data_IF_748108386243
#
_entry.id   IF_748108386243
#
_cell.length_a   1.000
_cell.length_b   1.000
_cell.length_c   1.000
_cell.angle_alpha   90.00
_cell.angle_beta   90.00
_cell.angle_gamma   90.00
#
_symmetry.space_group_name_H-M   'P 1'
#
loop_
_entity.id
_entity.type
_entity.pdbx_description
1 polymer ?
#
# COMPACT_ATOMS: atom_id res chain seq x y z
N UNK A 1 5.73 -19.22 -9.32
CA UNK A 1 4.52 -17.90 -7.84
C UNK A 1 5.38 -17.49 -7.10
N UNK A 2 5.46 -15.97 -7.32
CA UNK A 2 6.91 -15.15 -7.09
C UNK A 2 6.07 -14.64 -5.48
N UNK A 3 7.03 -14.46 -4.48
CA UNK A 3 6.80 -14.13 -3.29
C UNK A 3 6.49 -12.79 -3.59
N UNK A 4 5.35 -12.36 -2.62
CA UNK A 4 4.58 -10.85 -3.14
C UNK A 4 5.41 -10.05 -2.10
N UNK A 5 5.34 -9.04 -2.77
CA UNK A 5 5.84 -7.69 -1.85
C UNK A 5 4.64 -7.55 -0.82
N UNK A 6 5.72 -7.04 0.86
CA UNK A 6 4.58 -7.74 1.56
C UNK A 6 5.00 -8.96 2.37
N UNK A 7 4.08 -10.09 1.74
CA UNK A 7 4.12 -11.39 2.12
C UNK A 7 4.67 -11.48 3.56
N UNK A 8 6.47 -11.51 3.51
CA UNK A 8 7.11 -11.37 4.44
C UNK A 8 7.62 -10.62 5.22
N UNK A 9 6.85 -9.27 4.73
CA UNK A 9 7.29 -8.03 5.82
C UNK A 9 6.58 -8.61 7.23
N UNK A 10 7.07 -8.66 8.44
CA UNK A 10 6.48 -8.69 9.79
C UNK A 10 5.75 -7.94 9.80
N UNK A 11 4.92 -8.58 10.77
CA UNK A 11 3.78 -7.58 11.71
C UNK A 11 4.17 -6.89 12.99
N UNK A 12 3.87 -5.58 13.02
CA UNK A 12 4.68 -5.03 14.32
C UNK A 12 4.17 -5.81 15.38
N UNK A 13 5.05 -7.26 15.84
CA UNK A 13 4.22 -7.80 17.33
C UNK A 13 4.01 -6.91 18.44
N UNK A 14 3.25 -7.13 18.91
CA UNK A 14 2.42 -6.15 19.80
C UNK A 14 2.35 -5.23 20.00
N UNK A 15 1.61 -4.43 18.95
CA UNK A 15 1.14 -3.20 18.45
C UNK A 15 -0.15 -2.61 19.12
N UNK A 16 -0.58 -1.76 20.54
CA UNK A 16 -1.72 -1.35 20.97
C UNK A 16 -2.78 -1.83 19.87
N UNK A 17 -2.85 -1.28 18.68
CA UNK A 17 -3.90 -1.27 18.14
C UNK A 17 -4.33 -2.59 17.57
N UNK A 18 -3.73 -3.41 17.75
CA UNK A 18 -4.41 -5.00 17.54
C UNK A 18 -5.50 -5.10 18.13
N UNK A 19 -6.41 -4.09 18.99
CA UNK A 19 -7.42 -4.06 19.65
C UNK A 19 -8.76 -3.79 18.91
N UNK A 20 -8.00 -2.92 17.91
CA UNK A 20 -9.60 -2.87 16.16
C UNK A 20 -9.79 -3.93 15.56
N UNK A 21 -8.90 -5.02 15.73
CA UNK A 21 -9.54 -6.13 14.93
C UNK A 21 -9.03 -7.05 15.32
N UNK A 22 -9.55 -7.21 16.67
CA UNK A 22 -9.16 -8.54 17.63
C UNK A 22 -10.48 -10.10 17.24
N UNK A 23 -11.86 -9.19 16.13
CA UNK A 23 -12.76 -10.29 16.01
C UNK A 23 -12.39 -10.35 14.70
N UNK A 24 -11.38 -10.20 13.83
CA UNK A 24 -11.26 -9.87 12.16
C UNK A 24 -11.25 -11.69 11.97
N UNK A 25 -11.08 -12.55 12.88
CA UNK A 25 -10.99 -14.00 12.24
C UNK A 25 -12.61 -14.74 12.46
N UNK A 26 -13.25 -13.83 13.19
CA UNK A 26 -14.69 -14.13 12.92
C UNK A 26 -15.32 -13.57 11.58
N UNK A 27 -14.47 -12.75 10.99
CA UNK A 27 -14.96 -11.84 10.02
C UNK A 27 -14.69 -12.75 8.57
N UNK A 28 -13.37 -13.72 8.82
CA UNK A 28 -12.39 -14.70 8.07
C UNK A 28 -11.52 -13.77 7.25
N UNK A 29 -11.21 -13.07 8.27
CA UNK A 29 -10.19 -11.93 7.91
C UNK A 29 -8.76 -11.72 8.76
N UNK A 30 -8.09 -11.56 8.24
CA UNK A 30 -6.35 -11.45 8.52
C UNK A 30 -6.13 -9.71 8.60
N UNK A 31 -5.75 -9.41 9.95
CA UNK A 31 -5.50 -8.14 9.76
C UNK A 31 -4.16 -7.63 10.50
N UNK A 32 -3.41 -6.97 9.92
CA UNK A 32 -1.93 -7.12 10.58
C UNK A 32 -1.56 -5.34 10.37
N UNK A 33 -1.12 -4.81 11.19
CA UNK A 33 -0.07 -3.46 11.44
C UNK A 33 1.50 -4.44 11.37
N UNK A 34 1.91 -3.86 9.50
CA UNK A 34 3.24 -3.93 9.48
C UNK A 34 4.45 -3.59 10.12
N UNK A 35 5.38 -4.26 9.88
CA UNK A 35 6.82 -3.40 10.67
C UNK A 35 7.00 -1.82 9.87
N UNK A 36 7.87 -0.74 10.21
CA UNK A 36 8.90 0.08 9.98
C UNK A 36 8.90 -0.39 7.92
N UNK A 37 8.66 0.53 7.13
CA UNK A 37 9.13 0.10 5.86
C UNK A 37 9.70 2.01 5.20
N UNK A 38 10.76 1.92 4.69
CA UNK A 38 11.05 3.08 3.79
C UNK A 38 10.12 3.42 3.14
N UNK A 39 9.13 4.74 2.79
CA UNK A 39 8.37 4.94 2.36
C UNK A 39 8.90 6.21 1.50
N UNK A 40 8.97 6.71 0.49
CA UNK A 40 9.21 7.87 -0.34
C UNK A 40 8.47 8.80 -1.59
N UNK A 41 7.63 9.65 -1.28
CA UNK A 41 7.08 10.15 -2.49
C UNK A 41 7.99 10.55 -3.69
N UNK A 42 7.88 10.51 -4.82
CA UNK A 42 8.91 10.41 -5.48
C UNK A 42 8.07 11.35 -6.90
N UNK A 43 8.42 12.46 -7.26
CA UNK A 43 7.59 13.14 -8.20
C UNK A 43 8.83 13.59 -9.42
N UNK A 44 8.38 13.35 -11.09
CA UNK A 44 8.57 13.49 -12.07
C UNK A 44 9.10 14.81 -12.15
N UNK A 45 10.55 14.76 -12.86
CA UNK A 45 10.50 16.69 -13.31
C UNK A 45 9.74 16.87 -14.76
N UNK A 46 9.55 17.88 -15.25
CA UNK A 46 8.84 17.97 -16.43
C UNK A 46 9.88 17.91 -17.45
N UNK A 47 9.06 16.87 -18.50
CA UNK A 47 9.91 16.31 -19.57
C UNK A 47 10.67 15.16 -19.28
N UNK A 48 10.78 14.55 -18.09
CA UNK A 48 11.80 13.42 -17.43
C UNK A 48 11.23 12.21 -17.18
N UNK A 49 9.43 11.86 -17.70
CA UNK A 49 9.46 10.69 -17.68
C UNK A 49 10.35 9.35 -18.21
N UNK A 50 10.25 9.72 -19.47
CA UNK A 50 11.13 8.62 -19.97
C UNK A 50 12.93 8.24 -19.61
N UNK A 51 12.72 9.13 -19.38
CA UNK A 51 14.51 9.09 -18.83
C UNK A 51 14.60 8.55 -17.21
N UNK A 52 13.12 8.84 -16.49
CA UNK A 52 13.45 8.70 -14.99
C UNK A 52 12.87 6.90 -15.15
N UNK A 53 11.60 6.14 -16.46
CA UNK A 53 11.69 5.06 -16.78
C UNK A 53 13.00 4.01 -17.02
N UNK A 54 13.27 4.95 -17.62
CA UNK A 54 14.70 4.30 -18.01
C UNK A 54 16.09 4.08 -17.38
N UNK A 55 15.92 4.98 -16.32
CA UNK A 55 16.82 5.43 -15.00
C UNK A 55 16.15 3.83 -14.19
N UNK A 56 14.62 3.69 -13.91
CA UNK A 56 14.82 2.58 -12.88
C UNK A 56 15.07 1.37 -13.60
N UNK A 57 14.46 1.00 -14.89
CA UNK A 57 14.62 -0.19 -15.58
C UNK A 57 16.04 -0.62 -15.33
N UNK A 58 17.36 0.54 -15.89
CA UNK A 58 18.53 0.39 -15.95
C UNK A 58 19.09 -0.42 -14.49
N UNK A 59 19.03 1.03 -13.08
CA UNK A 59 19.24 -0.25 -11.46
C UNK A 59 18.29 -0.88 -10.85
N UNK A 60 17.75 -1.01 -11.40
CA UNK A 60 16.37 -1.57 -10.86
C UNK A 60 15.77 -3.23 -11.35
N UNK A 61 15.87 -3.08 -12.56
CA UNK A 61 15.13 -4.17 -13.52
C UNK A 61 12.99 -3.54 -13.47
N UNK A 62 12.99 -2.55 -13.42
CA UNK A 62 11.59 -1.80 -13.01
C UNK A 62 11.07 -1.06 -13.80
N UNK A 63 10.00 -1.61 -14.65
CA UNK A 63 9.70 -1.47 -16.01
C UNK A 63 8.43 -0.08 -14.93
N UNK A 64 8.74 1.32 -14.66
CA UNK A 64 7.80 2.01 -14.16
C UNK A 64 6.48 2.38 -14.86
N UNK A 65 5.58 2.29 -14.91
CA UNK A 65 4.05 2.52 -15.00
C UNK A 65 3.23 4.38 -14.79
N UNK A 66 3.35 5.01 -15.35
CA UNK A 66 2.86 6.08 -15.09
C UNK A 66 0.97 5.64 -15.31
N UNK A 67 0.55 5.65 -14.02
CA UNK A 67 -0.91 5.24 -13.91
C UNK A 67 -1.03 4.71 -12.50
N UNK A 68 -2.55 4.11 -12.03
CA UNK A 68 -3.01 3.91 -10.82
C UNK A 68 -2.38 2.07 -11.00
N UNK A 69 -1.46 2.04 -10.55
CA UNK A 69 -0.99 0.84 -10.66
C UNK A 69 0.35 0.63 -10.28
N UNK A 70 0.83 -0.60 -9.21
CA UNK A 70 2.05 -0.76 -8.24
C UNK A 70 3.07 -1.52 -9.56
N UNK A 71 4.28 -1.00 -9.59
CA UNK A 71 5.25 -1.41 -10.57
C UNK A 71 6.32 -1.83 -9.84
N UNK A 72 7.05 -2.80 -10.43
CA UNK A 72 7.94 -3.30 -9.17
C UNK A 72 7.53 -4.79 -8.39
N UNK A 73 9.62 -5.64 -7.88
CA UNK A 73 8.92 -6.80 -6.81
C UNK A 73 9.48 -6.57 -5.93
N UNK A 74 9.26 -7.45 -5.12
CA UNK A 74 9.98 -7.68 -3.65
C UNK A 74 10.73 -6.61 -3.07
N UNK A 75 12.33 -6.20 -3.99
CA UNK A 75 12.61 -5.12 -3.24
C UNK A 75 12.28 -3.46 -3.40
N UNK A 76 11.54 -3.34 -4.58
CA UNK A 76 11.09 -1.93 -4.26
C UNK A 76 9.82 -1.56 -5.78
N UNK A 77 8.99 -0.80 -5.00
CA UNK A 77 8.12 -0.73 -5.86
C UNK A 77 7.75 0.57 -5.58
N UNK A 78 6.51 0.81 -6.97
CA UNK A 78 6.68 2.17 -7.19
C UNK A 78 5.10 2.10 -7.20
N UNK A 79 3.93 2.75 -6.34
CA UNK A 79 2.76 2.91 -6.07
C UNK A 79 2.27 4.32 -6.78
N UNK A 80 2.02 4.05 -8.20
CA UNK A 80 0.90 5.39 -8.58
C UNK A 80 0.19 5.71 -7.64
N UNK A 81 0.45 7.44 -7.57
CA UNK A 81 -0.56 8.48 -7.16
C UNK A 81 -0.90 9.39 -7.38
N UNK A 82 -0.88 9.76 -8.90
CA UNK A 82 -1.14 10.55 -9.26
C UNK A 82 -0.32 10.65 -11.14
N UNK A 83 -0.73 11.21 -12.10
CA UNK A 83 0.73 11.45 -13.36
C UNK A 83 1.77 11.96 -12.44
N UNK A 84 2.52 11.20 -12.88
CA UNK A 84 4.62 11.60 -12.76
C UNK A 84 4.74 11.71 -11.22
N UNK A 85 3.53 10.98 -10.87
CA UNK A 85 4.09 10.93 -9.16
C UNK A 85 3.88 9.41 -8.06
N UNK A 86 4.37 8.76 -7.28
CA UNK A 86 4.55 7.76 -7.03
C UNK A 86 4.72 7.93 -5.27
N UNK A 87 4.17 7.01 -4.81
CA UNK A 87 5.07 6.24 -3.80
C UNK A 87 5.88 5.00 -3.51
N UNK A 88 7.25 5.38 -3.82
CA UNK A 88 8.10 4.38 -3.39
C UNK A 88 8.42 3.74 -2.42
N UNK A 89 7.85 2.32 -1.97
CA UNK A 89 8.04 1.37 -0.90
C UNK A 89 9.40 0.48 -0.84
N UNK A 90 9.99 -0.08 0.42
CA UNK A 90 10.64 -0.81 0.20
C UNK A 90 11.06 -1.44 1.97
N UNK A 91 11.24 -2.59 2.00
CA UNK A 91 11.88 -3.20 4.03
C UNK A 91 13.06 -2.20 3.82
N UNK A 92 12.99 -2.46 5.34
CA UNK A 92 13.85 -1.10 6.05
C UNK A 92 15.02 -1.60 5.97
N UNK A 93 15.00 -2.74 6.03
CA UNK A 93 16.30 -3.98 5.83
C UNK A 93 17.23 -4.06 4.80
N UNK A 94 16.35 -3.95 3.16
CA UNK A 94 16.85 -3.75 2.14
C UNK A 94 17.73 -2.63 1.61
N UNK A 95 18.20 -2.83 1.03
CA UNK A 95 18.96 -1.78 -0.03
C UNK A 95 18.00 -1.71 -1.50
N UNK A 96 18.17 -0.32 -1.71
CA UNK A 96 18.88 0.66 -1.63
C UNK A 96 18.46 2.20 -0.45
N UNK A 97 19.42 2.63 0.18
CA UNK A 97 19.44 3.35 0.73
C UNK A 97 18.33 4.81 0.15
N UNK A 98 17.63 5.89 0.83
CA UNK A 98 17.25 6.75 0.03
C UNK A 98 17.79 7.78 -0.48
N UNK A 99 19.28 7.67 -0.13
CA UNK A 99 20.49 8.81 -0.90
C UNK A 99 20.78 8.03 -1.44
N UNK A 100 20.80 6.96 -2.12
CA UNK A 100 21.27 6.39 -3.12
C UNK A 100 20.44 6.26 -4.14
N UNK A 101 19.03 6.32 -4.10
CA UNK A 101 17.49 6.27 -4.97
C UNK A 101 18.27 7.75 -5.82
N UNK A 102 18.35 8.73 -4.50
CA UNK A 102 17.80 9.78 -4.74
C UNK A 102 19.41 10.47 -5.92
N UNK A 103 20.40 9.95 -5.32
CA UNK A 103 21.70 10.13 -6.10
C UNK A 103 21.56 9.65 -7.98
N UNK A 104 20.92 8.36 -7.79
CA UNK A 104 20.36 7.66 -9.01
C UNK A 104 19.67 8.79 -9.70
N UNK A 105 18.66 8.75 -9.41
CA UNK A 105 17.28 10.01 -9.83
C UNK A 105 17.71 11.45 -10.04
N UNK A 106 18.86 12.03 -9.84
CA UNK A 106 18.97 13.50 -9.31
C UNK A 106 18.76 13.79 -10.80
N UNK A 107 18.15 15.13 -10.90
CA UNK A 107 17.63 16.03 -11.96
C UNK A 107 16.71 15.34 -12.81
N UNK A 108 16.44 14.06 -12.69
CA UNK A 108 15.15 12.96 -13.35
C UNK A 108 13.60 13.68 -12.26
N UNK A 109 14.02 13.40 -10.70
CA UNK A 109 12.50 13.31 -10.45
C UNK A 109 13.11 14.01 -8.42
N UNK A 110 12.23 14.67 -7.95
CA UNK A 110 11.77 15.01 -6.70
C UNK A 110 11.39 13.70 -5.33
N UNK A 111 12.52 13.64 -4.53
CA UNK A 111 12.22 12.47 -3.31
C UNK A 111 12.50 12.57 -2.44
N UNK A 112 11.90 12.19 -1.48
CA UNK A 112 11.40 12.63 0.09
C UNK A 112 11.01 11.29 0.58
N UNK A 113 11.64 11.42 2.00
CA UNK A 113 11.27 10.79 2.91
C UNK A 113 9.61 10.82 3.58
N UNK A 114 9.50 9.72 3.51
CA UNK A 114 7.39 9.96 4.40
C UNK A 114 7.74 8.42 5.20
N UNK A 115 9.07 8.11 5.16
CA UNK A 115 8.60 6.72 6.27
C UNK A 115 8.13 6.91 7.93
N UNK A 116 8.15 7.69 8.07
CA UNK A 116 7.62 8.11 9.52
C UNK A 116 6.27 8.60 9.19
N UNK A 117 5.62 8.59 8.24
CA UNK A 117 4.31 9.67 7.53
C UNK A 117 3.18 8.72 7.40
N UNK A 118 3.67 7.66 7.12
CA UNK A 118 2.67 6.73 7.10
C UNK A 118 2.62 5.19 7.89
N UNK A 119 1.40 4.56 7.99
CA UNK A 119 1.43 3.29 8.66
C UNK A 119 0.67 2.53 7.87
N UNK A 120 0.99 1.17 7.43
CA UNK A 120 0.86 -0.09 6.81
C UNK A 120 0.20 -1.02 7.46
N UNK A 121 -1.41 -1.41 6.94
CA UNK A 121 -2.16 -2.42 7.65
C UNK A 121 -2.46 -3.15 5.99
N UNK A 122 -1.88 -4.70 6.45
CA UNK A 122 -2.42 -5.64 5.60
C UNK A 122 -3.74 -6.21 5.89
N UNK A 123 -4.32 -6.20 4.56
CA UNK A 123 -5.80 -6.98 5.12
C UNK A 123 -5.77 -8.00 4.28
N UNK A 124 -5.83 -9.63 4.77
CA UNK A 124 -6.44 -10.45 3.58
C UNK A 124 -7.66 -11.39 4.17
N UNK A 125 -8.15 -12.00 3.21
CA UNK A 125 -9.08 -12.95 3.43
C UNK A 125 -10.53 -13.00 2.82
N UNK A 126 -11.26 -14.17 2.19
CA UNK A 126 -12.43 -13.44 1.44
C UNK A 126 -13.51 -12.47 1.63
N UNK A 127 -13.76 -12.05 2.65
CA UNK A 127 -14.52 -10.74 2.80
C UNK A 127 -13.29 -9.89 2.57
N UNK A 128 -12.23 -9.38 2.26
CA UNK A 128 -11.33 -8.38 2.18
C UNK A 128 -12.24 -7.20 1.62
N UNK A 129 -12.62 -7.42 0.19
CA UNK A 129 -13.52 -6.78 -0.60
C UNK A 129 -14.70 -6.16 0.08
N UNK A 130 -15.57 -7.12 1.02
CA UNK A 130 -16.58 -6.99 1.21
C UNK A 130 -16.23 -5.20 2.35
N UNK A 131 -15.11 -5.91 3.24
CA UNK A 131 -14.72 -4.84 4.34
C UNK A 131 -14.50 -3.72 4.00
N UNK A 132 -13.52 -3.40 3.14
CA UNK A 132 -13.14 -2.32 2.32
C UNK A 132 -14.36 -1.24 1.67
N UNK A 133 -15.55 -1.96 0.83
CA UNK A 133 -16.71 -1.46 -0.12
C UNK A 133 -17.42 -1.20 1.43
N UNK A 134 -17.34 -1.30 2.48
CA UNK A 134 -18.21 -0.21 3.31
C UNK A 134 -17.42 1.28 3.33
N UNK A 135 -16.39 1.64 3.29
CA UNK A 135 -16.06 2.27 3.38
C UNK A 135 -15.29 3.70 2.36
N UNK A 136 -15.04 2.43 1.40
CA UNK A 136 -14.07 2.71 -0.45
C UNK A 136 -15.27 2.80 -1.22
N UNK A 137 -15.42 4.29 -1.68
CA UNK A 137 -16.21 4.24 -3.25
C UNK A 137 -15.69 4.30 -4.38
N UNK A 138 -15.07 2.36 -4.38
CA UNK A 138 -14.23 1.81 -5.58
C UNK A 138 -15.10 0.57 -5.58
N UNK A 139 -15.39 0.17 -7.08
CA UNK A 139 -15.54 -1.15 -7.02
C UNK A 139 -14.24 -2.05 -7.18
N UNK A 140 -14.29 -2.90 -6.39
CA UNK A 140 -13.10 -3.68 -5.74
C UNK A 140 -13.14 -5.11 -6.46
N UNK A 141 -14.69 -5.49 -7.62
CA UNK A 141 -14.32 -6.74 -8.39
C UNK A 141 -13.70 -6.71 -9.46
N UNK A 142 -13.47 -8.26 -10.04
CA UNK A 142 -12.84 -8.52 -10.92
C UNK A 142 -13.33 -7.98 -12.15
N UNK A 143 -13.31 -7.86 -13.28
CA UNK A 143 -12.35 -6.89 -13.76
C UNK A 143 -11.59 -5.72 -13.77
N UNK A 144 -12.47 -5.02 -12.89
CA UNK A 144 -11.86 -3.69 -12.54
C UNK A 144 -11.08 -3.14 -11.59
N UNK A 145 -10.85 -4.22 -10.40
CA UNK A 145 -9.76 -3.93 -9.58
C UNK A 145 -9.16 -5.32 -9.51
N UNK A 146 -7.56 -5.70 -10.06
CA UNK A 146 -6.89 -7.14 -9.66
C UNK A 146 -5.80 -6.27 -9.19
N UNK A 147 -4.86 -7.77 -8.90
CA UNK A 147 -3.38 -7.66 -8.42
C UNK A 147 -2.40 -6.34 -8.94
N UNK A 148 -1.86 -5.89 -8.73
CA UNK A 148 -0.71 -4.51 -8.53
C UNK A 148 -1.82 -3.26 -9.13
N UNK A 149 -2.87 -3.14 -9.31
CA UNK A 149 -3.81 -1.76 -9.33
C UNK A 149 -3.94 -1.26 -7.48
N UNK A 150 -3.85 -0.24 -7.60
CA UNK A 150 -3.83 0.93 -7.24
C UNK A 150 -4.84 2.04 -6.77
N UNK A 151 -5.18 2.42 -6.29
CA UNK A 151 -6.11 3.48 -5.61
C UNK A 151 -5.71 4.59 -4.50
N UNK A 152 -5.88 5.55 -4.67
CA UNK A 152 -5.48 6.70 -4.39
C UNK A 152 -7.33 7.38 -4.01
N UNK A 153 -7.41 7.39 -2.56
CA UNK A 153 -9.11 7.61 -2.13
C UNK A 153 -8.89 8.16 -0.55
N UNK A 154 -10.32 8.11 -0.15
CA UNK A 154 -10.73 8.56 1.41
C UNK A 154 -11.56 7.96 1.51
N UNK A 155 -11.51 6.54 3.64
CA UNK A 155 -12.13 6.15 4.00
C UNK A 155 -12.63 7.18 5.14
N UNK A 156 -13.60 7.24 5.54
CA UNK A 156 -14.15 8.13 6.87
C UNK A 156 -13.27 9.61 6.53
N UNK A 157 -12.87 9.86 6.04
CA UNK A 157 -12.26 11.06 5.47
C UNK A 157 -10.93 11.15 5.75
N UNK A 158 -10.53 9.94 6.21
CA UNK A 158 -8.83 9.76 6.33
C UNK A 158 -8.74 9.75 4.63
N UNK A 159 -7.66 9.86 4.46
CA UNK A 159 -6.85 9.69 2.97
C UNK A 159 -6.12 8.48 3.22
N UNK A 160 -6.57 7.61 2.30
CA UNK A 160 -5.97 6.27 2.20
C UNK A 160 -4.69 6.08 0.80
N UNK A 161 -4.14 5.29 0.54
CA UNK A 161 -3.46 4.84 -0.43
C UNK A 161 -3.72 2.89 -0.51
N UNK A 162 -4.55 2.65 -1.37
CA UNK A 162 -4.62 0.79 -1.25
C UNK A 162 -4.03 0.08 -2.19
N UNK A 163 -3.44 -0.88 -2.22
CA UNK A 163 -2.80 -1.88 -3.20
C UNK A 163 -3.36 -3.37 -2.80
N UNK A 164 -3.45 -4.21 -4.37
CA UNK A 164 -3.91 -5.32 -3.92
C UNK A 164 -2.59 -6.06 -4.35
N UNK A 165 -1.79 -6.84 -3.72
CA UNK A 165 -0.77 -7.54 -3.85
C UNK A 165 -1.08 -8.71 -4.40
N UNK A 166 -2.03 -9.63 -4.21
CA UNK A 166 -2.39 -10.98 -5.29
C UNK A 166 -3.56 -10.78 -5.55
N UNK A 167 -3.92 -12.29 -6.36
CA UNK A 167 -5.15 -12.62 -6.87
C UNK A 167 -5.98 -13.18 -5.24
N UNK A 168 -5.80 -13.47 -4.16
CA UNK A 168 -6.60 -14.05 -3.46
C UNK A 168 -6.52 -13.04 -2.33
N UNK A 169 -7.46 -12.14 -2.43
CA UNK A 169 -7.27 -10.37 -2.38
C UNK A 169 -6.46 -10.36 -0.81
N UNK A 170 -5.51 -9.93 -0.89
CA UNK A 170 -4.60 -9.11 -0.13
C UNK A 170 -4.76 -7.95 -0.41
N UNK A 171 -5.11 -6.97 0.42
CA UNK A 171 -4.78 -5.42 0.39
C UNK A 171 -3.30 -4.97 1.30
N UNK A 172 -3.27 -3.81 1.06
CA UNK A 172 -2.24 -3.07 2.02
C UNK A 172 -2.79 -1.44 1.82
N UNK A 173 -2.87 -1.31 3.27
CA UNK A 173 -3.51 0.26 3.35
C UNK A 173 -2.46 1.08 3.40
N UNK A 174 -2.08 1.92 3.02
CA UNK A 174 -1.12 3.08 3.51
C UNK A 174 -2.56 4.05 3.85
N UNK A 175 -2.08 4.60 5.88
CA UNK A 175 -2.47 5.65 5.99
C UNK A 175 -1.59 6.43 7.05
N UNK A 176 -2.03 7.66 6.72
CA UNK A 176 -1.34 9.10 7.67
C UNK A 176 -0.80 8.17 8.83
N UNK A 177 0.39 8.21 9.49
CA UNK A 177 0.48 8.19 10.70
C UNK A 177 0.06 8.20 12.12
N UNK A 178 -0.53 10.01 11.91
CA UNK A 178 -1.48 10.72 12.37
C UNK A 178 -3.21 10.05 12.65
N UNK A 179 -3.31 10.18 11.48
CA UNK A 179 -4.61 9.24 11.36
C UNK A 179 -4.83 7.87 11.91
N UNK A 180 -4.00 7.19 11.65
CA UNK A 180 -3.76 5.26 11.91
C UNK A 180 -5.05 5.11 12.83
N UNK A 181 -5.00 6.17 14.06
CA UNK A 181 -5.72 4.82 15.01
C UNK A 181 -7.16 5.55 14.95
N UNK A 182 -7.57 6.69 14.22
CA UNK A 182 -8.90 6.84 13.91
C UNK A 182 -9.28 6.14 12.73
N UNK A 183 -8.76 5.44 11.91
CA UNK A 183 -8.74 4.45 10.67
C UNK A 183 -9.20 3.25 11.29
N UNK A 184 -8.21 2.28 12.20
CA UNK A 184 -7.99 1.68 13.66
C UNK A 184 -9.63 1.69 13.54
N UNK A 185 -10.33 2.76 14.25
CA UNK A 185 -11.46 2.69 14.78
C UNK A 185 -12.76 2.36 13.65
N UNK A 186 -12.65 3.44 12.67
CA UNK A 186 -13.41 2.53 11.55
C UNK A 186 -12.89 1.27 11.06
N UNK A 187 -11.93 0.90 10.96
CA UNK A 187 -11.98 -0.21 10.49
C UNK A 187 -12.44 -1.49 11.36
N UNK A 188 -12.55 -1.39 12.84
CA UNK A 188 -13.11 -2.20 13.69
C UNK A 188 -14.82 -2.41 13.68
N UNK A 189 -14.95 -1.23 13.32
CA UNK A 189 -16.83 -0.49 13.27
C UNK A 189 -16.93 -1.98 11.52
N UNK A 190 -16.44 -1.78 10.39
CA UNK A 190 -16.33 -2.17 9.31
C UNK A 190 -16.49 -3.78 9.67
N UNK A 191 -15.44 -4.59 10.65
CA UNK A 191 -15.25 -5.75 10.65
C UNK A 191 -16.90 -6.35 11.11
N UNK A 192 -16.87 -5.23 12.20
CA UNK A 192 -18.65 -5.85 13.15
C UNK A 192 -19.58 -5.68 11.16
N UNK A 193 -19.32 -5.21 10.95
CA UNK A 193 -20.64 -4.59 9.99
C UNK A 193 -20.35 -6.26 8.89
N UNK A 194 -19.17 -6.67 8.73
CA UNK A 194 -19.26 -7.97 7.95
C UNK A 194 -19.87 -9.20 9.03
N UNK A 195 -19.25 -9.04 9.77
CA UNK A 195 -19.48 -10.10 10.84
C UNK A 195 -21.09 -10.29 10.90
N UNK A 196 -21.83 -9.46 10.69
CA UNK A 196 -23.26 -9.01 10.52
C UNK A 196 -23.65 -9.51 9.85
N UNK A 197 -23.61 -9.51 8.60
CA UNK A 197 -23.80 -9.76 7.33
C UNK A 197 -23.97 -11.07 6.95
N UNK A 198 -22.45 -11.84 7.81
CA UNK A 198 -22.91 -13.40 7.35
C UNK A 198 -23.42 -14.49 8.43
N UNK A 199 -24.24 -13.58 9.46
CA UNK A 199 -25.65 -14.03 10.07
C UNK A 199 -26.52 -13.68 9.86
N UNK A 200 -26.80 -13.05 8.03
CA UNK A 200 -28.09 -12.93 8.13
C UNK A 200 -28.17 -14.36 6.45
#
# INVERSE_FOLDING_TARGET
MRDLFFSDANGELNSPLARYWADAQLAGLSVTLLAPLNINSVQVRKGKADELAKALERHYKLSLVDGAICAGENDLVFLGTGPGAWLAAWPENLEPPIKQLAGQLDGLASITDQSSGYKLLRVSGETSKSLLARGLAVNLEAPNFKTSNVVVSSIAHIGVVIWQTDDQPTFIIAVASSYCESFCHWLSGAIKGVIQDQKE
#
